data_IF_708616690886
#
_entry.id   IF_708616690886
#
_cell.length_a   1.000
_cell.length_b   1.000
_cell.length_c   1.000
_cell.angle_alpha   90.00
_cell.angle_beta   90.00
_cell.angle_gamma   90.00
#
_symmetry.space_group_name_H-M   'P 1'
#
loop_
_entity.id
_entity.type
_entity.pdbx_description
1 polymer ?
#
# COMPACT_ATOMS: atom_id res chain seq x y z
N UNK A 1 -1.98 -1.32 -31.80
CA UNK A 1 -1.76 -0.99 -30.51
C UNK A 1 -3.18 -1.27 -29.95
N UNK A 2 -3.66 -2.76 -29.65
CA UNK A 2 -4.84 -2.90 -28.76
C UNK A 2 -4.30 -2.83 -27.09
N UNK A 3 -4.89 -1.59 -27.22
CA UNK A 3 -4.80 -1.65 -25.30
C UNK A 3 -5.34 -2.22 -24.89
N UNK A 4 -4.94 -3.49 -24.47
CA UNK A 4 -5.41 -4.12 -23.35
C UNK A 4 -5.49 -4.15 -22.48
N UNK A 5 -6.51 -2.74 -22.17
CA UNK A 5 -7.23 -2.41 -20.63
C UNK A 5 -7.46 -3.53 -20.17
N UNK A 6 -7.52 -3.89 -19.00
CA UNK A 6 -8.03 -5.29 -18.33
C UNK A 6 -9.58 -4.53 -17.87
N UNK A 7 -10.07 -4.16 -19.03
CA UNK A 7 -11.51 -4.02 -19.08
C UNK A 7 -12.35 -5.23 -18.53
N UNK A 8 -12.19 -6.59 -18.81
CA UNK A 8 -12.72 -7.53 -18.03
C UNK A 8 -12.72 -7.45 -16.53
N UNK A 9 -11.56 -7.19 -16.00
CA UNK A 9 -11.48 -7.05 -14.51
C UNK A 9 -12.15 -5.66 -14.22
N UNK A 10 -11.86 -4.25 -14.58
CA UNK A 10 -13.15 -3.40 -14.24
C UNK A 10 -14.93 -4.19 -14.18
N UNK A 11 -15.01 -4.44 -15.46
CA UNK A 11 -16.37 -5.28 -15.26
C UNK A 11 -16.71 -6.42 -13.94
N UNK A 12 -15.72 -7.37 -14.17
CA UNK A 12 -15.88 -8.13 -13.01
C UNK A 12 -16.22 -7.52 -11.40
N UNK A 13 -14.82 -6.29 -11.52
CA UNK A 13 -15.25 -5.15 -9.80
C UNK A 13 -16.82 -4.44 -10.24
N UNK A 14 -17.67 -4.77 -10.87
CA UNK A 14 -19.01 -4.05 -11.04
C UNK A 14 -18.51 -2.25 -11.55
N UNK A 15 -17.46 -2.48 -12.50
CA UNK A 15 -17.09 -1.24 -12.63
C UNK A 15 -16.55 -0.03 -11.37
N UNK A 16 -16.72 1.48 -12.08
CA UNK A 16 -16.32 2.29 -11.47
C UNK A 16 -17.07 2.76 -10.20
N UNK A 17 -18.52 1.95 -9.97
CA UNK A 17 -19.36 1.76 -8.46
C UNK A 17 -19.02 0.53 -7.84
N UNK A 18 -19.16 -0.14 -8.47
CA UNK A 18 -18.08 -1.68 -7.58
C UNK A 18 -17.04 -1.16 -6.66
N UNK A 19 -16.04 -1.06 -7.43
CA UNK A 19 -14.84 -0.43 -7.12
C UNK A 19 -14.99 0.97 -6.01
N UNK A 20 -15.52 1.75 -5.92
CA UNK A 20 -15.56 2.61 -5.04
C UNK A 20 -16.23 2.37 -3.96
N UNK A 21 -17.04 1.24 -4.09
CA UNK A 21 -18.37 0.54 -3.00
C UNK A 21 -16.96 -0.22 -1.93
N UNK A 22 -16.05 -0.97 -2.87
CA UNK A 22 -14.41 -1.83 -2.26
C UNK A 22 -14.04 -1.00 -1.46
N UNK A 23 -13.40 -0.12 -2.14
CA UNK A 23 -12.63 0.75 -1.44
C UNK A 23 -12.82 1.65 -0.28
N UNK A 24 -13.83 2.27 -0.64
CA UNK A 24 -14.95 2.81 0.80
C UNK A 24 -14.27 4.61 -0.43
N UNK A 25 -14.59 5.06 -1.38
CA UNK A 25 -14.71 6.03 -1.96
C UNK A 25 -15.70 6.70 -2.51
N UNK A 26 -15.92 7.83 -2.68
CA UNK A 26 -16.72 8.48 -3.49
C UNK A 26 -16.19 8.55 -4.85
N UNK A 27 -16.80 8.65 -6.09
CA UNK A 27 -16.15 8.68 -7.97
C UNK A 27 -16.12 10.04 -8.08
N UNK A 28 -16.83 10.80 -6.97
CA UNK A 28 -17.14 12.78 -7.67
C UNK A 28 -16.44 12.98 -6.65
N UNK A 29 -16.61 12.78 -5.17
CA UNK A 29 -15.55 13.59 -4.37
C UNK A 29 -14.47 12.98 -3.58
N UNK A 30 -13.91 11.98 -3.63
CA UNK A 30 -12.90 11.42 -3.12
C UNK A 30 -13.51 10.78 -1.88
N UNK A 31 -12.09 10.77 -1.01
CA UNK A 31 -12.15 10.27 0.46
C UNK A 31 -12.45 11.33 1.15
N UNK A 32 -12.79 11.11 2.48
CA UNK A 32 -12.81 12.68 3.07
C UNK A 32 -11.84 12.57 4.01
N UNK A 33 -10.79 13.85 3.86
CA UNK A 33 -9.90 13.76 4.34
C UNK A 33 -9.85 13.98 6.27
N UNK A 34 -10.97 13.97 6.68
CA UNK A 34 -11.14 14.35 8.48
C UNK A 34 -10.32 12.91 8.60
N UNK A 35 -9.34 13.02 10.03
CA UNK A 35 -8.47 12.29 10.75
C UNK A 35 -9.32 10.83 11.18
N UNK A 36 -10.17 11.10 11.55
CA UNK A 36 -10.74 9.50 11.74
C UNK A 36 -11.19 8.49 10.80
N UNK A 37 -11.16 9.29 9.71
CA UNK A 37 -11.51 8.85 7.83
C UNK A 37 -10.23 8.09 7.85
N UNK A 38 -9.35 8.94 7.61
CA UNK A 38 -7.59 8.61 7.69
C UNK A 38 -7.23 7.99 8.42
N UNK A 39 -7.32 7.25 10.01
CA UNK A 39 -6.81 6.25 10.69
C UNK A 39 -8.14 5.36 10.36
N UNK A 40 -9.20 4.98 10.13
CA UNK A 40 -9.92 4.43 9.36
C UNK A 40 -9.37 3.67 8.06
N UNK A 41 -8.54 4.24 7.51
CA UNK A 41 -8.25 3.46 6.09
C UNK A 41 -6.90 2.94 6.60
N UNK A 42 -6.01 3.60 7.47
CA UNK A 42 -4.99 3.49 7.77
C UNK A 42 -4.79 1.86 8.57
N UNK A 43 -6.23 1.72 9.17
CA UNK A 43 -6.24 0.30 9.84
C UNK A 43 -7.37 -0.75 8.45
N UNK A 44 -7.56 -0.83 7.86
CA UNK A 44 -8.15 -0.98 6.96
C UNK A 44 -6.99 -1.24 5.74
N UNK A 45 -6.12 -1.21 5.09
CA UNK A 45 -5.64 -0.89 3.81
C UNK A 45 -3.81 -1.36 4.15
N UNK A 46 -3.39 -0.77 5.75
CA UNK A 46 -2.29 -0.56 5.87
C UNK A 46 -1.39 0.91 5.70
N UNK A 47 -0.46 0.78 6.24
CA UNK A 47 0.28 2.11 6.27
C UNK A 47 0.44 2.77 4.78
N UNK A 48 0.27 1.80 3.77
CA UNK A 48 0.91 1.81 2.03
C UNK A 48 2.53 2.28 2.15
N UNK A 49 3.24 1.67 3.41
CA UNK A 49 4.94 1.94 3.46
C UNK A 49 5.42 0.38 3.00
N UNK A 50 6.12 0.76 1.44
CA UNK A 50 7.05 -0.68 1.23
C UNK A 50 8.37 -0.46 2.36
N UNK A 51 8.94 -1.83 2.97
CA UNK A 51 9.68 -2.36 3.87
C UNK A 51 10.62 -1.78 3.21
N UNK A 52 11.66 -0.60 3.53
CA UNK A 52 12.66 -0.56 3.48
C UNK A 52 13.86 -1.89 3.05
N UNK A 53 14.45 -2.15 2.10
CA UNK A 53 15.34 -3.27 2.33
C UNK A 53 16.41 -2.72 3.85
N UNK A 54 16.31 -3.44 4.60
CA UNK A 54 17.61 -3.05 5.74
C UNK A 54 18.43 -3.76 4.82
N UNK A 55 19.61 -2.97 5.00
CA UNK A 55 21.20 -3.40 4.34
C UNK A 55 21.10 -4.13 5.86
N UNK A 56 20.47 -6.09 6.03
CA UNK A 56 21.80 -6.87 6.39
C UNK A 56 22.90 -6.18 6.76
N UNK A 57 23.35 -5.82 7.25
CA UNK A 57 24.37 -5.87 8.49
C UNK A 57 24.76 -7.23 8.94
N UNK A 58 25.03 -7.71 8.04
CA UNK A 58 25.85 -9.19 8.42
C UNK A 58 27.19 -8.25 8.89
N UNK A 59 27.00 -7.99 10.49
CA UNK A 59 28.04 -7.53 11.05
C UNK A 59 29.38 -8.45 11.37
N UNK A 60 29.56 -8.71 9.98
CA UNK A 60 31.46 -9.29 10.14
C UNK A 60 32.41 -8.27 10.31
N UNK A 61 33.02 -8.77 11.12
CA UNK A 61 34.48 -8.31 12.10
C UNK A 61 33.97 -6.85 12.42
N UNK A 62 33.57 -6.79 13.76
CA UNK A 62 34.21 -5.83 14.61
C UNK A 62 35.40 -7.01 15.56
N UNK A 63 36.33 -6.85 15.33
CA UNK A 63 37.57 -7.78 15.71
C UNK A 63 37.74 -7.95 17.16
N UNK A 64 37.71 -9.16 17.54
CA UNK A 64 38.36 -9.81 18.52
C UNK A 64 39.83 -8.66 19.53
N UNK A 65 39.75 -8.08 20.05
CA UNK A 65 40.55 -7.41 20.94
C UNK A 65 40.80 -8.30 22.31
N UNK A 66 41.43 -9.86 21.56
CA UNK A 66 41.77 -10.74 23.15
C UNK A 66 43.32 -9.74 23.86
N UNK A 67 42.86 -9.63 24.91
CA UNK A 67 43.96 -9.36 25.82
C UNK A 67 45.35 -9.05 25.75
N UNK A 68 46.17 -7.71 26.23
CA UNK A 68 47.72 -7.64 26.44
C UNK A 68 46.98 -7.31 28.12
#
# INVERSE_FOLDING_TARGET
>A
MSTDQNISALHQYGGIRGLSNLIKSNPDKGISGDDAHLLKRKNAFGTNTYPRKKEEVSGGFYGKLDKI
#
